data_IF_781663174318
#
_entry.id   IF_781663174318
#
_cell.length_a   1.000
_cell.length_b   1.000
_cell.length_c   1.000
_cell.angle_alpha   90.00
_cell.angle_beta   90.00
_cell.angle_gamma   90.00
#
_symmetry.space_group_name_H-M   'P 1'
#
loop_
_entity.id
_entity.type
_entity.pdbx_description
1 polymer ?
#
# COMPACT_ATOMS: atom_id res chain seq x y z
N UNK A 1 18.85 3.59 -30.39
CA UNK A 1 18.09 3.87 -28.90
C UNK A 1 17.45 5.20 -29.25
N UNK A 2 16.33 5.13 -29.56
CA UNK A 2 15.62 6.63 -29.74
C UNK A 2 15.45 7.56 -28.60
N UNK A 3 15.82 6.98 -27.12
CA UNK A 3 15.72 8.08 -25.95
C UNK A 3 16.78 7.44 -25.40
N UNK A 4 18.06 8.22 -25.41
CA UNK A 4 19.20 7.59 -24.57
C UNK A 4 19.16 8.00 -22.91
N UNK A 5 18.66 9.26 -22.83
CA UNK A 5 17.76 10.10 -21.67
C UNK A 5 17.00 9.66 -20.93
N UNK A 6 16.09 8.72 -21.33
CA UNK A 6 14.53 8.08 -20.99
C UNK A 6 13.31 9.14 -20.45
N UNK A 7 14.12 10.26 -20.22
CA UNK A 7 13.60 11.80 -20.81
C UNK A 7 11.93 11.79 -21.05
N UNK A 8 11.24 10.34 -22.22
CA UNK A 8 9.87 10.08 -22.06
C UNK A 8 9.43 9.52 -20.48
N UNK A 9 10.62 9.37 -20.02
CA UNK A 9 10.28 9.08 -18.58
C UNK A 9 10.39 9.83 -17.48
N UNK A 10 9.62 10.14 -16.46
CA UNK A 10 9.91 11.04 -15.51
C UNK A 10 10.12 10.27 -14.17
N UNK A 11 9.40 8.77 -13.96
CA UNK A 11 9.40 7.66 -12.83
C UNK A 11 9.97 6.26 -13.63
N UNK A 12 10.96 5.97 -13.28
CA UNK A 12 11.47 4.60 -14.12
C UNK A 12 11.27 3.52 -12.66
N UNK A 13 10.79 2.71 -13.07
CA UNK A 13 10.23 1.38 -11.80
C UNK A 13 10.61 0.33 -12.17
N UNK A 14 11.98 -0.21 -11.62
CA UNK A 14 12.36 -1.26 -12.09
C UNK A 14 12.42 -2.51 -10.53
N UNK A 15 11.43 -3.09 -11.05
CA UNK A 15 11.12 -4.22 -10.65
C UNK A 15 11.72 -5.54 -10.29
N UNK A 16 11.52 -6.54 -9.40
CA UNK A 16 12.61 -7.64 -8.86
C UNK A 16 14.08 -7.36 -9.76
N UNK A 17 14.51 -6.38 -8.81
CA UNK A 17 16.20 -6.06 -8.88
C UNK A 17 16.69 -6.88 -8.53
N UNK A 18 16.65 -7.69 -7.61
CA UNK A 18 17.19 -8.82 -7.08
C UNK A 18 17.62 -10.28 -7.89
N UNK A 19 16.77 -10.33 -9.03
CA UNK A 19 17.28 -11.63 -9.99
C UNK A 19 18.61 -11.27 -10.52
N UNK A 20 18.88 -9.73 -10.50
CA UNK A 20 20.32 -9.15 -11.48
C UNK A 20 20.04 -9.88 -12.92
N UNK A 21 19.42 -10.17 -13.43
CA UNK A 21 19.24 -10.53 -14.46
C UNK A 21 20.63 -9.33 -15.36
N UNK A 22 21.16 -10.02 -16.67
CA UNK A 22 22.06 -9.26 -17.78
C UNK A 22 21.34 -7.98 -18.35
N UNK A 23 20.04 -7.82 -18.28
CA UNK A 23 19.29 -6.47 -19.07
C UNK A 23 19.23 -5.64 -17.61
N UNK A 24 18.17 -6.17 -16.99
CA UNK A 24 18.38 -5.37 -15.66
C UNK A 24 19.75 -4.72 -15.27
N UNK A 25 21.10 -5.00 -15.16
CA UNK A 25 22.25 -4.87 -14.93
C UNK A 25 22.69 -3.48 -15.80
N UNK A 26 22.30 -3.67 -17.05
CA UNK A 26 22.63 -3.10 -18.10
C UNK A 26 21.84 -2.09 -18.20
N UNK A 27 20.62 -1.73 -17.45
CA UNK A 27 19.69 -0.64 -17.38
C UNK A 27 20.19 -0.18 -16.13
N UNK A 28 20.32 -0.73 -14.83
CA UNK A 28 20.96 0.23 -14.10
C UNK A 28 22.17 1.10 -14.32
N UNK A 29 23.11 0.37 -14.93
CA UNK A 29 23.97 1.58 -15.41
C UNK A 29 23.74 2.54 -16.58
N UNK A 30 23.10 2.51 -17.62
CA UNK A 30 22.64 3.37 -18.00
C UNK A 30 21.95 4.37 -17.07
N UNK A 31 21.04 3.91 -16.17
CA UNK A 31 19.85 4.47 -15.91
C UNK A 31 20.51 5.92 -14.47
N UNK A 32 21.62 4.83 -14.29
CA UNK A 32 22.64 6.03 -13.27
C UNK A 32 23.59 6.89 -13.51
N UNK A 33 23.69 6.47 -15.24
CA UNK A 33 24.27 7.96 -15.96
C UNK A 33 23.16 8.71 -16.46
N UNK A 34 21.96 8.76 -16.47
CA UNK A 34 20.90 9.41 -16.95
C UNK A 34 20.58 9.81 -15.56
N UNK A 35 20.37 9.20 -14.51
CA UNK A 35 20.35 10.68 -13.03
C UNK A 35 21.17 11.11 -12.46
N UNK A 36 22.26 11.25 -12.95
CA UNK A 36 23.55 12.37 -12.86
C UNK A 36 22.90 13.56 -14.24
N UNK A 37 22.29 13.36 -15.37
CA UNK A 37 22.31 14.41 -16.30
C UNK A 37 20.58 14.37 -16.33
N UNK A 38 19.79 14.02 -15.61
CA UNK A 38 18.47 14.58 -15.15
C UNK A 38 17.95 14.20 -14.15
N UNK A 39 18.20 15.12 -13.11
CA UNK A 39 18.19 15.34 -11.52
C UNK A 39 16.73 15.30 -11.30
N UNK A 40 16.00 15.73 -12.48
CA UNK A 40 14.38 15.67 -12.83
C UNK A 40 13.56 14.32 -12.82
N UNK A 41 14.61 13.32 -13.18
CA UNK A 41 13.99 11.72 -13.12
C UNK A 41 13.96 11.25 -11.95
N UNK A 42 13.40 10.31 -11.61
CA UNK A 42 13.24 9.44 -10.24
C UNK A 42 13.04 7.92 -10.45
N UNK A 43 14.12 7.37 -10.24
CA UNK A 43 14.25 6.20 -10.13
C UNK A 43 13.76 5.11 -8.51
N UNK A 44 12.71 4.43 -9.17
CA UNK A 44 12.41 3.66 -7.83
C UNK A 44 13.04 1.70 -8.22
N UNK A 45 13.59 1.49 -7.01
CA UNK A 45 14.51 0.08 -7.66
C UNK A 45 13.78 -0.60 -6.34
N UNK A 46 12.81 -1.41 -6.77
CA UNK A 46 12.31 -2.62 -5.93
C UNK A 46 12.78 -3.83 -6.17
N UNK A 47 13.07 -4.28 -5.11
CA UNK A 47 13.68 -5.63 -4.36
C UNK A 47 13.39 -6.53 -3.17
N UNK A 48 13.22 -7.99 -3.36
CA UNK A 48 12.47 -8.95 -2.40
C UNK A 48 12.92 -9.23 -1.37
N UNK A 49 14.77 -8.99 -1.90
CA UNK A 49 15.78 -9.48 -0.69
C UNK A 49 16.64 -8.39 0.58
N UNK A 50 17.69 -9.11 1.33
CA UNK A 50 18.35 -7.91 2.12
C UNK A 50 19.48 -7.43 1.46
N UNK A 51 19.68 -6.99 -0.10
CA UNK A 51 20.60 -6.66 -0.45
C UNK A 51 20.40 -5.44 -0.88
N UNK A 52 19.22 -4.39 -0.69
CA UNK A 52 18.87 -2.95 -0.72
C UNK A 52 19.83 -2.30 -0.29
N UNK A 53 20.63 -3.03 0.72
CA UNK A 53 21.84 -2.13 1.16
C UNK A 53 23.12 -1.48 -0.32
N UNK A 54 23.47 -2.42 -0.84
CA UNK A 54 24.07 -2.73 -2.00
C UNK A 54 23.56 -1.72 -3.34
N UNK A 55 22.68 -1.99 -3.67
CA UNK A 55 21.60 -0.96 -4.33
C UNK A 55 21.62 0.38 -3.98
N UNK A 56 21.28 0.92 -2.94
CA UNK A 56 21.52 1.95 -1.70
C UNK A 56 23.21 2.96 -2.06
N UNK A 57 24.34 2.14 -1.85
CA UNK A 57 25.42 2.33 -2.01
C UNK A 57 25.49 2.57 -3.35
N UNK A 58 25.20 1.63 -4.25
CA UNK A 58 25.17 1.99 -5.93
C UNK A 58 24.34 3.44 -6.51
N UNK A 59 23.71 3.89 -5.56
CA UNK A 59 22.60 4.63 -5.92
C UNK A 59 23.10 5.85 -4.96
N UNK A 60 24.02 5.91 -4.92
CA UNK A 60 24.56 7.66 -4.28
C UNK A 60 23.87 7.91 -2.88
N UNK A 61 23.59 6.63 -2.16
CA UNK A 61 22.69 6.39 -0.87
C UNK A 61 21.70 7.05 -0.93
N UNK A 62 20.90 6.61 -1.59
CA UNK A 62 19.45 6.68 -2.01
C UNK A 62 18.93 6.27 -0.91
N UNK A 63 17.44 7.38 -0.55
CA UNK A 63 16.69 7.18 0.98
C UNK A 63 16.00 5.87 0.48
N UNK A 64 16.18 4.84 1.58
CA UNK A 64 15.98 3.53 1.48
C UNK A 64 14.39 2.98 2.25
N UNK A 65 13.63 2.89 1.59
CA UNK A 65 11.94 2.80 1.48
C UNK A 65 12.20 1.19 1.50
N UNK A 66 12.13 0.46 2.88
CA UNK A 66 11.64 -0.27 3.57
C UNK A 66 10.34 -0.45 3.69
N UNK A 67 9.72 -1.63 2.50
CA UNK A 67 8.13 -1.13 3.34
C UNK A 67 8.42 -2.78 4.41
N UNK A 68 7.49 -2.33 5.44
CA UNK A 68 7.82 -3.88 6.74
C UNK A 68 7.27 -4.86 6.38
N UNK A 69 7.47 -5.28 5.37
CA UNK A 69 7.00 -6.59 4.91
C UNK A 69 7.93 -7.64 5.85
N UNK A 70 9.15 -7.18 6.20
CA UNK A 70 10.09 -8.01 7.41
C UNK A 70 8.94 -8.45 8.60
N UNK A 71 8.03 -7.68 9.40
CA UNK A 71 6.77 -8.04 9.98
C UNK A 71 6.14 -9.21 9.86
N UNK A 72 5.97 -9.55 8.38
CA UNK A 72 4.97 -10.99 7.94
C UNK A 72 6.11 -12.07 7.88
N UNK A 73 7.24 -11.78 7.65
CA UNK A 73 8.05 -12.64 6.92
C UNK A 73 9.00 -13.09 8.05
N UNK A 74 9.36 -12.10 9.22
CA UNK A 74 10.03 -12.50 10.47
C UNK A 74 8.70 -13.22 11.12
N UNK A 75 7.30 -12.68 11.19
CA UNK A 75 6.63 -13.80 12.15
C UNK A 75 6.50 -14.96 11.45
N UNK A 76 6.30 -15.56 10.01
CA UNK A 76 6.52 -16.74 9.14
C UNK A 76 7.59 -17.42 9.52
N UNK A 77 8.89 -17.01 9.82
CA UNK A 77 10.34 -17.19 10.14
C UNK A 77 10.41 -17.68 11.87
N UNK A 78 9.70 -16.69 12.65
CA UNK A 78 9.38 -17.32 13.86
C UNK A 78 8.27 -18.43 14.31
N UNK A 79 7.44 -18.19 13.88
CA UNK A 79 6.18 -19.82 13.70
C UNK A 79 7.04 -20.62 13.28
N UNK A 80 7.72 -21.02 11.87
CA UNK A 80 8.27 -22.13 11.46
C UNK A 80 9.28 -22.93 12.52
N UNK A 81 10.00 -21.80 13.58
CA UNK A 81 11.31 -22.04 14.59
C UNK A 81 10.59 -22.67 15.56
N UNK A 82 9.43 -21.91 16.08
CA UNK A 82 8.74 -22.80 16.75
C UNK A 82 8.27 -24.28 17.02
N UNK A 83 7.70 -24.11 15.61
CA UNK A 83 7.08 -25.56 15.11
C UNK A 83 7.92 -26.33 15.55
N UNK A 84 9.18 -26.13 14.74
CA UNK A 84 10.57 -26.84 14.34
C UNK A 84 10.67 -27.42 15.83
N UNK A 85 11.13 -27.01 17.10
CA UNK A 85 11.12 -26.92 18.71
C UNK A 85 10.07 -27.36 19.20
N UNK A 86 8.49 -27.59 18.81
CA UNK A 86 7.73 -28.54 19.17
C UNK A 86 8.32 -29.96 18.62
N UNK A 87 8.67 -30.60 18.04
CA UNK A 87 9.05 -31.53 16.98
C UNK A 87 7.78 -32.34 17.06
N UNK A 88 7.75 -33.35 17.08
CA UNK A 88 6.30 -34.95 17.14
C UNK A 88 5.08 -34.35 18.01
N UNK A 89 5.24 -33.38 18.76
CA UNK A 89 4.28 -32.59 19.37
C UNK A 89 2.81 -32.40 18.39
N UNK A 90 3.28 -31.65 17.68
CA UNK A 90 2.81 -30.55 16.18
C UNK A 90 2.67 -31.52 15.26
N UNK A 91 1.15 -31.53 14.69
CA UNK A 91 1.53 -32.14 13.26
C UNK A 91 2.15 -31.19 11.92
N UNK A 92 2.36 -31.67 11.02
CA UNK A 92 3.26 -30.86 9.49
C UNK A 92 2.43 -29.62 9.97
N UNK A 93 3.13 -28.28 10.16
CA UNK A 93 2.87 -27.02 9.77
C UNK A 93 2.90 -26.30 8.43
N UNK A 94 2.45 -26.22 7.38
CA UNK A 94 2.85 -24.87 6.35
C UNK A 94 2.27 -23.59 6.73
N UNK A 95 3.21 -22.49 6.34
CA UNK A 95 3.31 -21.41 7.06
C UNK A 95 3.33 -20.28 5.87
N UNK A 96 2.33 -19.56 5.18
CA UNK A 96 2.08 -18.75 4.28
C UNK A 96 2.02 -17.52 4.42
N UNK A 97 3.06 -16.23 3.79
CA UNK A 97 2.59 -15.05 3.61
C UNK A 97 1.83 -14.50 2.97
N UNK A 98 0.64 -13.51 3.17
CA UNK A 98 -0.18 -12.91 2.38
C UNK A 98 -0.17 -11.30 2.23
N UNK A 99 0.58 -10.50 1.88
CA UNK A 99 0.99 -9.34 1.39
C UNK A 99 0.53 -8.66 -0.04
N UNK A 100 0.52 -7.45 -0.56
CA UNK A 100 0.16 -6.84 -1.78
C UNK A 100 1.31 -7.01 -2.65
N UNK A 101 2.30 -7.42 -2.48
CA UNK A 101 3.62 -7.27 -3.41
C UNK A 101 3.81 -8.70 -3.73
N UNK A 102 3.52 -10.04 -2.88
CA UNK A 102 3.75 -11.22 -3.05
C UNK A 102 3.42 -12.13 -4.65
N UNK A 103 4.62 -12.19 -5.38
CA UNK A 103 4.51 -12.88 -6.77
C UNK A 103 3.22 -13.53 -6.97
N UNK A 104 2.35 -13.55 -8.22
CA UNK A 104 1.36 -14.69 -7.78
C UNK A 104 1.22 -16.08 -8.28
N UNK A 105 2.51 -16.65 -8.40
CA UNK A 105 2.64 -17.96 -7.77
C UNK A 105 2.65 -17.81 -6.16
N UNK A 106 2.94 -17.15 -5.94
CA UNK A 106 3.01 -17.12 -4.25
C UNK A 106 2.11 -17.03 -3.51
N UNK A 107 0.95 -15.89 -4.18
CA UNK A 107 0.05 -16.42 -3.91
C UNK A 107 -1.22 -17.30 -4.41
N UNK A 108 -1.06 -17.98 -5.55
CA UNK A 108 -1.63 -19.16 -5.53
C UNK A 108 -1.70 -20.27 -4.60
N UNK A 109 -0.26 -20.37 -3.97
CA UNK A 109 0.16 -21.60 -2.51
C UNK A 109 -1.12 -21.23 -1.52
N UNK A 110 -1.52 -20.22 -0.99
CA UNK A 110 -2.62 -19.88 -0.47
C UNK A 110 -3.95 -20.41 -0.18
N UNK A 111 -4.05 -20.58 -1.64
CA UNK A 111 -5.18 -21.66 -2.18
C UNK A 111 -5.18 -23.17 -2.38
N UNK A 112 -3.78 -23.51 -2.26
CA UNK A 112 -3.65 -24.98 -1.88
C UNK A 112 -4.29 -25.66 -1.10
N UNK A 113 -4.95 -26.74 -1.19
CA UNK A 113 -5.63 -27.68 -0.25
C UNK A 113 -4.33 -28.30 1.04
N UNK A 114 -4.80 -28.09 1.96
CA UNK A 114 -3.74 -28.72 2.89
C UNK A 114 -4.11 -30.20 3.03
N UNK A 115 -2.84 -31.11 2.24
CA UNK A 115 -2.98 -32.77 1.93
C UNK A 115 -3.35 -33.30 3.59
N UNK A 116 -3.99 -34.16 3.37
CA UNK A 116 -4.34 -35.02 4.97
C UNK A 116 -3.28 -35.68 5.00
N UNK A 117 -3.83 -36.34 6.83
CA UNK A 117 -2.20 -36.54 7.45
C UNK A 117 -1.47 -38.01 7.08
N UNK A 118 -0.07 -37.96 6.57
CA UNK A 118 0.90 -39.05 6.54
C UNK A 118 0.24 -39.91 6.73
N UNK A 119 -0.32 -40.35 8.22
CA UNK A 119 -0.59 -41.30 9.28
C UNK A 119 -2.10 -41.37 9.36
N UNK A 120 -3.13 -42.50 9.77
CA UNK A 120 -4.62 -42.04 10.11
C UNK A 120 -4.75 -41.94 11.43
N UNK A 121 -3.74 -42.29 12.60
CA UNK A 121 -3.35 -41.70 13.63
C UNK A 121 -2.64 -40.54 14.39
N UNK A 122 -2.07 -39.82 12.69
CA UNK A 122 -1.36 -38.84 12.75
C UNK A 122 -1.80 -37.26 13.79
N UNK A 123 -1.24 -36.75 14.19
CA UNK A 123 -1.93 -34.76 14.21
C UNK A 123 -2.18 -34.45 12.50
N UNK A 124 -3.58 -33.97 12.91
CA UNK A 124 -3.78 -33.15 11.80
C UNK A 124 -2.38 -31.90 11.39
N UNK A 125 -2.55 -31.94 9.45
CA UNK A 125 -1.82 -31.02 9.57
C UNK A 125 -2.61 -29.64 8.96
N UNK A 126 -1.36 -28.51 9.49
CA UNK A 126 -2.39 -27.67 9.44
C UNK A 126 -1.44 -26.92 8.65
N UNK A 127 -2.75 -25.08 8.17
CA UNK A 127 -2.01 -24.16 7.15
C UNK A 127 -2.30 -23.01 7.95
N UNK A 128 -0.75 -22.12 7.93
CA UNK A 128 -0.94 -20.94 9.08
C UNK A 128 -0.78 -19.92 7.65
N UNK A 129 -1.60 -18.78 7.64
CA UNK A 129 -1.55 -17.86 6.77
C UNK A 129 -1.37 -16.12 7.70
N UNK A 130 0.00 -15.90 7.39
CA UNK A 130 -0.15 -14.45 8.11
C UNK A 130 -0.40 -13.39 6.69
N UNK A 131 -1.55 -12.85 7.32
CA UNK A 131 -1.47 -11.53 6.20
C UNK A 131 -1.87 -9.79 6.75
N UNK A 132 -2.09 -9.24 6.08
CA UNK A 132 -2.28 -7.78 6.18
C UNK A 132 -3.62 -7.66 6.10
N UNK A 133 -4.10 -6.39 5.95
CA UNK A 133 -5.75 -6.59 5.62
C UNK A 133 -6.28 -6.86 4.60
N UNK A 134 -5.40 -7.31 3.39
CA UNK A 134 -5.99 -8.22 2.13
C UNK A 134 -6.91 -9.58 2.36
N UNK A 135 -6.92 -10.06 3.72
CA UNK A 135 -7.69 -10.97 3.98
C UNK A 135 -9.26 -11.23 4.48
N UNK A 136 -9.21 -9.33 4.63
CA UNK A 136 -10.15 -9.25 5.25
C UNK A 136 -11.75 -8.45 4.33
N UNK A 137 -11.07 -8.48 2.76
CA UNK A 137 -12.48 -7.72 2.72
C UNK A 137 -12.23 -8.66 0.43
N UNK A 138 -10.86 -8.45 0.24
CA UNK A 138 -10.99 -8.96 -1.09
C UNK A 138 -10.65 -10.16 -1.31
N UNK A 139 -10.28 -11.51 -0.56
CA UNK A 139 -9.97 -13.03 -0.94
C UNK A 139 -10.47 -13.75 0.20
N UNK A 140 -11.23 -14.71 -0.16
CA UNK A 140 -11.88 -15.30 0.39
C UNK A 140 -10.96 -16.94 0.42
N UNK A 141 -10.28 -17.33 1.57
CA UNK A 141 -9.42 -18.40 1.78
C UNK A 141 -10.39 -19.59 2.61
N UNK A 142 -10.47 -20.79 1.92
CA UNK A 142 -11.11 -21.71 2.23
C UNK A 142 -10.29 -22.57 3.35
N UNK A 143 -11.24 -22.72 4.06
CA UNK A 143 -10.88 -23.51 5.45
C UNK A 143 -10.20 -22.86 6.54
N UNK A 144 -10.50 -21.67 6.38
CA UNK A 144 -10.24 -20.73 7.80
C UNK A 144 -10.99 -21.51 9.28
N UNK A 145 -10.80 -21.49 9.85
CA UNK A 145 -11.39 -21.95 10.96
C UNK A 145 -10.91 -21.28 12.43
N UNK A 146 -9.84 -20.99 12.40
CA UNK A 146 -8.61 -20.34 13.25
C UNK A 146 -8.19 -18.66 12.78
N UNK A 147 -8.84 -17.52 13.51
CA UNK A 147 -8.27 -16.38 13.43
C UNK A 147 -7.58 -15.66 14.80
N UNK A 148 -6.22 -15.12 14.11
CA UNK A 148 -5.65 -14.69 15.27
C UNK A 148 -5.71 -12.99 15.00
N UNK A 149 -6.05 -11.99 16.38
CA UNK A 149 -5.77 -10.83 15.81
C UNK A 149 -4.94 -9.89 16.43
N UNK A 150 -3.87 -9.16 16.40
CA UNK A 150 -3.86 -8.18 16.85
C UNK A 150 -4.09 -7.10 17.76
N UNK A 151 -5.47 -6.90 16.66
CA UNK A 151 -6.05 -5.62 16.82
C UNK A 151 -5.68 -4.31 16.00
N UNK A 152 -4.59 -4.41 15.33
CA UNK A 152 -3.89 -3.56 14.34
C UNK A 152 -4.11 -3.30 12.83
N UNK A 153 -3.95 -2.55 12.27
CA UNK A 153 -3.78 -2.35 10.79
C UNK A 153 -3.33 -0.75 10.66
N UNK A 154 -2.21 -0.99 9.37
CA UNK A 154 -1.20 -0.07 8.55
C UNK A 154 -2.49 0.76 8.07
N UNK A 155 -2.78 2.19 8.07
CA UNK A 155 -3.79 3.26 7.90
C UNK A 155 -2.78 4.15 7.31
N UNK A 156 -3.44 4.74 6.70
CA UNK A 156 -2.86 6.16 5.70
C UNK A 156 -3.16 7.21 7.05
N UNK A 157 -2.47 8.31 7.47
CA UNK A 157 -2.90 9.30 8.33
C UNK A 157 -2.15 10.48 7.08
N UNK A 158 -3.24 11.41 7.08
CA UNK A 158 -2.89 12.67 6.36
C UNK A 158 -2.48 13.57 7.81
N UNK A 159 -1.85 14.71 7.16
CA UNK A 159 -1.17 15.38 8.77
C UNK A 159 -1.51 16.59 7.49
N UNK A 160 -2.87 18.08 8.08
CA UNK A 160 -3.16 18.91 7.25
C UNK A 160 -1.94 20.11 7.50
N UNK A 161 -1.12 19.69 8.60
CA UNK A 161 -0.04 20.84 8.48
C UNK A 161 0.89 20.96 8.24
N UNK A 162 1.52 19.63 7.61
CA UNK A 162 2.38 19.37 6.81
C UNK A 162 2.43 18.10 6.52
N UNK A 163 2.00 18.38 5.02
CA UNK A 163 0.74 18.23 4.02
C UNK A 163 1.74 16.91 3.20
N UNK A 164 1.57 15.98 4.19
CA UNK A 164 2.30 14.30 4.40
C UNK A 164 1.44 13.99 4.62
N UNK A 165 1.52 12.53 3.90
CA UNK A 165 0.73 11.38 4.00
C UNK A 165 1.73 10.40 4.81
N UNK A 166 1.08 9.76 5.56
CA UNK A 166 2.01 8.72 6.60
C UNK A 166 1.28 7.50 6.64
N UNK A 167 2.11 6.37 6.70
CA UNK A 167 1.40 5.05 7.11
C UNK A 167 1.95 4.50 8.33
N UNK A 168 0.59 4.79 9.21
CA UNK A 168 1.08 4.49 10.42
C UNK A 168 0.17 3.42 11.12
N UNK A 169 0.72 2.30 11.87
CA UNK A 169 0.11 1.20 12.69
C UNK A 169 -0.85 2.11 13.64
N UNK A 170 -2.19 1.60 13.55
CA UNK A 170 -3.21 2.29 13.92
C UNK A 170 -4.35 0.93 14.53
N UNK A 171 -5.40 1.11 15.74
CA UNK A 171 -5.89 -0.19 15.95
C UNK A 171 -7.25 0.18 15.16
N UNK A 172 -7.69 -1.43 15.22
CA UNK A 172 -8.43 -1.29 14.35
C UNK A 172 -10.07 -1.23 15.02
N UNK A 173 -11.58 -0.61 14.55
CA UNK A 173 -12.65 -0.58 14.89
C UNK A 173 -13.15 -2.19 15.00
N UNK A 174 -14.42 -1.55 15.81
CA UNK A 174 -15.02 -2.60 15.92
C UNK A 174 -15.79 -3.61 14.70
N UNK A 175 -16.13 -2.47 14.09
CA UNK A 175 -16.73 -3.16 12.73
C UNK A 175 -15.63 -4.14 12.22
N UNK A 176 -14.63 -3.94 12.22
CA UNK A 176 -13.12 -4.29 11.07
C UNK A 176 -12.53 -5.75 12.04
N UNK A 177 -12.90 -5.35 13.53
CA UNK A 177 -12.71 -7.10 13.99
C UNK A 177 -13.93 -8.14 13.70
N UNK A 178 -15.21 -7.69 14.06
CA UNK A 178 -16.16 -8.29 13.15
C UNK A 178 -16.37 -8.82 12.13
N UNK A 179 -15.71 -7.99 11.06
CA UNK A 179 -15.16 -8.50 9.69
C UNK A 179 -14.22 -9.70 9.63
N UNK A 180 -13.26 -9.45 10.23
CA UNK A 180 -12.23 -10.49 10.95
C UNK A 180 -12.61 -11.67 11.44
N UNK A 181 -13.90 -11.57 12.45
CA UNK A 181 -13.75 -12.78 13.13
C UNK A 181 -14.99 -13.73 12.00
N UNK A 182 -15.74 -13.08 11.33
CA UNK A 182 -16.11 -13.67 10.40
C UNK A 182 -15.47 -14.59 9.21
N UNK A 183 -14.27 -14.18 8.92
CA UNK A 183 -13.78 -15.40 8.38
C UNK A 183 -13.27 -16.53 9.22
N UNK A 184 -13.41 -16.72 10.40
CA UNK A 184 -12.97 -17.93 10.64
C UNK A 184 -14.43 -18.87 10.53
N UNK A 185 -15.72 -18.12 10.35
CA UNK A 185 -16.97 -18.87 10.54
C UNK A 185 -17.58 -19.58 8.99
N UNK A 186 -16.66 -18.90 8.03
CA UNK A 186 -17.60 -19.39 6.60
C UNK A 186 -17.56 -20.54 6.28
N UNK A 187 -16.83 -22.02 6.47
CA UNK A 187 -17.15 -23.02 6.05
C UNK A 187 -17.58 -24.05 7.16
N UNK A 188 -17.44 -23.88 8.37
CA UNK A 188 -17.56 -24.71 9.63
C UNK A 188 -17.38 -23.55 10.83
N UNK A 189 -17.97 -24.31 12.04
CA UNK A 189 -17.80 -23.26 13.43
C UNK A 189 -16.13 -23.13 13.60
N UNK A 190 -15.99 -21.83 13.68
CA UNK A 190 -14.61 -21.30 14.26
C UNK A 190 -14.35 -20.72 15.89
N UNK A 191 -12.95 -20.87 15.56
CA UNK A 191 -12.71 -19.28 16.66
C UNK A 191 -12.24 -18.45 16.33
N UNK A 192 -12.56 -17.22 17.51
CA UNK A 192 -10.97 -15.68 17.04
C UNK A 192 -10.73 -15.55 17.98
N UNK A 193 -9.33 -15.02 18.27
CA UNK A 193 -8.43 -14.92 19.41
C UNK A 193 -8.05 -13.40 19.01
N UNK A 194 -8.61 -12.46 19.63
CA UNK A 194 -8.16 -10.96 20.09
C UNK A 194 -7.09 -10.94 21.07
N UNK A 195 -5.77 -10.34 20.86
CA UNK A 195 -4.85 -10.60 21.59
C UNK A 195 -4.82 -9.26 22.46
N UNK A 196 -6.11 -8.52 22.48
CA UNK A 196 -6.27 -7.26 23.41
C UNK A 196 -7.58 -7.80 24.44
N UNK A 197 -7.64 -6.66 25.23
CA UNK A 197 -8.71 -7.75 26.51
C UNK A 197 -9.95 -6.57 26.08
N UNK A 198 -10.95 -7.49 26.49
CA UNK A 198 -12.47 -6.95 26.48
C UNK A 198 -12.82 -5.76 26.41
N UNK A 199 -11.75 -5.03 27.63
CA UNK A 199 -12.26 -3.98 28.17
C UNK A 199 -11.88 -2.43 26.84
N UNK A 200 -10.73 -3.19 26.53
CA UNK A 200 -10.16 -2.03 25.25
C UNK A 200 -10.92 -2.18 24.19
N UNK A 201 -11.64 -3.33 23.71
CA UNK A 201 -12.39 -3.84 22.85
C UNK A 201 -13.63 -3.10 22.66
N UNK A 202 -14.11 -2.78 24.42
CA UNK A 202 -15.31 -1.93 24.12
C UNK A 202 -15.28 -0.37 24.51
N UNK A 203 -14.20 0.02 25.30
CA UNK A 203 -14.02 1.33 25.79
C UNK A 203 -12.71 1.81 24.19
N UNK A 204 -11.67 1.15 23.93
CA UNK A 204 -10.70 1.95 23.08
C UNK A 204 -11.12 1.89 21.85
N UNK A 205 -11.83 0.90 21.60
CA UNK A 205 -11.66 0.82 19.43
C UNK A 205 -12.76 1.56 19.11
N UNK A 206 -13.06 1.85 18.52
CA UNK A 206 -14.21 2.86 17.71
C UNK A 206 -15.34 2.25 16.86
N UNK A 207 -16.22 2.23 17.18
CA UNK A 207 -17.52 1.43 16.61
C UNK A 207 -17.40 1.31 14.81
N UNK A 208 -16.74 2.36 14.55
CA UNK A 208 -16.55 2.12 12.62
C UNK A 208 -15.42 3.00 12.42
N UNK A 209 -14.64 2.27 11.23
CA UNK A 209 -13.18 3.24 10.99
C UNK A 209 -13.74 4.46 10.41
N UNK A 210 -12.79 5.53 10.86
CA UNK A 210 -12.78 6.38 10.21
C UNK A 210 -13.48 6.82 8.73
N UNK A 211 -13.97 7.76 8.03
CA UNK A 211 -14.03 7.80 6.46
C UNK A 211 -12.61 8.23 6.21
N UNK A 212 -12.27 7.93 4.88
CA UNK A 212 -11.54 8.37 3.99
C UNK A 212 -11.25 9.27 3.57
N UNK A 213 -11.98 10.00 3.22
CA UNK A 213 -12.40 11.82 3.16
C UNK A 213 -12.06 12.45 4.06
N UNK A 214 -11.85 12.25 5.71
CA UNK A 214 -12.17 13.10 7.34
C UNK A 214 -10.57 13.07 6.99
N UNK A 215 -9.50 11.90 6.23
CA UNK A 215 -7.93 11.16 6.79
C UNK A 215 -7.05 11.57 5.70
N UNK A 216 -7.63 11.79 4.56
CA UNK A 216 -6.41 12.03 2.98
C UNK A 216 -6.31 12.95 2.62
N UNK A 217 -5.48 12.95 1.61
CA UNK A 217 -5.32 13.76 0.89
C UNK A 217 -6.55 14.19 0.12
N UNK A 218 -7.21 15.52 -0.30
CA UNK A 218 -8.26 15.48 -0.82
C UNK A 218 -8.24 16.44 -2.07
N UNK A 219 -6.75 16.57 -2.59
CA UNK A 219 -6.57 17.69 -3.63
C UNK A 219 -6.93 16.81 -4.89
N UNK A 220 -6.51 15.53 -5.07
CA UNK A 220 -6.92 15.35 -6.73
C UNK A 220 -8.43 14.63 -6.35
N UNK A 221 -9.53 14.76 -5.64
CA UNK A 221 -10.94 14.48 -5.15
C UNK A 221 -11.39 15.82 -5.40
N UNK A 222 -11.22 16.77 -5.15
CA UNK A 222 -11.48 18.32 -5.15
C UNK A 222 -11.13 18.56 -6.65
N UNK A 223 -9.95 18.54 -7.37
CA UNK A 223 -10.09 18.75 -8.78
C UNK A 223 -10.95 17.71 -9.95
N UNK A 224 -11.43 16.72 -9.55
CA UNK A 224 -12.13 15.56 -9.63
C UNK A 224 -13.54 16.14 -9.64
N UNK A 225 -13.62 16.79 -8.76
CA UNK A 225 -15.05 17.13 -8.64
C UNK A 225 -15.53 18.41 -9.33
N UNK A 226 -14.21 19.54 -9.32
CA UNK A 226 -14.61 20.22 -10.43
C UNK A 226 -14.59 20.59 -11.86
N UNK A 227 -13.90 19.44 -12.68
CA UNK A 227 -14.13 19.02 -13.61
C UNK A 227 -15.71 18.89 -14.53
N UNK A 228 -16.52 17.98 -13.27
CA UNK A 228 -17.93 18.52 -14.14
C UNK A 228 -18.82 19.68 -13.96
N UNK A 229 -18.21 21.08 -13.32
CA UNK A 229 -18.33 22.18 -12.85
C UNK A 229 -19.44 22.10 -11.50
N UNK A 230 -18.86 20.88 -10.51
CA UNK A 230 -19.03 21.56 -9.10
C UNK A 230 -18.09 22.59 -8.22
N UNK A 231 -19.12 23.79 -8.18
CA UNK A 231 -18.21 24.24 -7.93
C UNK A 231 -18.52 25.14 -6.57
N UNK A 232 -19.19 24.73 -5.55
CA UNK A 232 -20.17 24.97 -4.10
C UNK A 232 -19.35 23.43 -3.86
N UNK A 233 -18.19 23.19 -3.30
CA UNK A 233 -17.94 22.36 -2.90
C UNK A 233 -18.10 22.39 -0.99
N UNK A 234 -18.60 23.42 -0.21
CA UNK A 234 -19.04 23.58 0.83
C UNK A 234 -20.62 23.02 1.29
N UNK A 235 -21.24 23.16 0.42
CA UNK A 235 -23.07 22.80 0.34
C UNK A 235 -22.98 21.38 -0.41
N UNK A 236 -21.87 20.53 -1.33
CA UNK A 236 -21.76 19.66 -1.79
C UNK A 236 -22.51 18.54 -0.70
N UNK A 237 -23.39 18.18 -1.48
CA UNK A 237 -23.57 16.29 -0.62
C UNK A 237 -23.09 15.55 -0.32
N UNK A 238 -21.70 16.03 0.16
CA UNK A 238 -21.01 14.92 1.12
C UNK A 238 -21.94 14.15 2.17
N UNK A 239 -21.73 12.48 2.68
CA UNK A 239 -21.82 12.16 3.28
C UNK A 239 -21.52 12.26 4.69
N UNK A 240 -20.25 12.09 4.81
CA UNK A 240 -19.21 13.04 6.00
C UNK A 240 -18.52 14.16 5.39
N UNK A 241 -18.97 15.56 5.41
CA UNK A 241 -18.72 16.90 4.99
C UNK A 241 -17.00 16.81 5.48
N UNK A 242 -15.77 16.83 4.54
CA UNK A 242 -14.66 17.73 5.15
C UNK A 242 -14.62 18.72 5.62
N UNK A 243 -13.76 19.16 6.80
CA UNK A 243 -14.35 20.62 7.30
C UNK A 243 -13.58 21.79 6.27
N UNK A 244 -14.10 22.71 6.19
CA UNK A 244 -13.59 24.10 5.63
C UNK A 244 -12.99 24.70 5.19
N UNK A 245 -12.10 24.69 6.67
CA UNK A 245 -10.48 24.68 6.59
C UNK A 245 -9.40 23.67 5.29
N UNK A 246 -10.13 22.56 5.55
CA UNK A 246 -9.14 21.49 4.61
C UNK A 246 -9.54 21.67 3.34
N UNK A 247 -10.74 22.00 2.82
CA UNK A 247 -11.19 22.45 1.58
C UNK A 247 -10.42 23.67 0.81
N UNK A 248 -10.23 24.50 1.78
CA UNK A 248 -9.74 26.25 1.86
C UNK A 248 -8.49 25.66 0.97
N UNK A 249 -7.80 25.12 2.16
CA UNK A 249 -6.65 24.67 1.84
C UNK A 249 -5.89 23.57 0.81
N UNK A 250 -7.22 22.64 -0.05
CA UNK A 250 -6.88 22.48 -1.08
C UNK A 250 -7.21 23.24 -2.11
N UNK A 251 -8.02 24.40 -2.42
CA UNK A 251 -7.93 25.16 -3.40
C UNK A 251 -6.69 26.34 -3.53
N UNK A 252 -6.21 26.59 -2.47
CA UNK A 252 -4.87 27.32 -2.32
C UNK A 252 -3.94 26.30 -3.02
N UNK A 253 -3.87 25.07 -3.13
CA UNK A 253 -3.00 23.91 -3.51
C UNK A 253 -3.41 24.30 -5.07
N UNK A 254 -4.60 23.92 -5.26
CA UNK A 254 -4.76 23.59 -6.73
C UNK A 254 -4.77 25.29 -7.33
N UNK A 255 -4.81 26.33 -6.84
CA UNK A 255 -4.71 27.55 -7.44
C UNK A 255 -3.03 28.21 -7.70
N UNK A 256 -2.14 27.70 -6.49
CA UNK A 256 -0.94 27.45 -6.20
C UNK A 256 -0.14 27.00 -7.77
N UNK A 257 -0.44 25.81 -7.97
CA UNK A 257 -0.63 24.97 -8.83
C UNK A 257 -0.96 25.23 -10.14
N UNK A 258 -1.99 26.19 -10.44
CA UNK A 258 -2.53 26.62 -11.80
C UNK A 258 -3.37 26.48 -12.37
N UNK A 259 -4.30 25.25 -11.40
CA UNK A 259 -5.00 24.01 -11.53
C UNK A 259 -6.48 24.96 -11.83
N UNK A 260 -6.67 25.96 -10.99
CA UNK A 260 -7.85 27.04 -11.07
C UNK A 260 -7.07 28.21 -10.58
N UNK A 261 -7.99 29.13 -11.35
CA UNK A 261 -7.90 30.35 -11.22
C UNK A 261 -8.04 31.45 -10.16
N UNK A 262 -7.94 32.87 -10.12
CA UNK A 262 -8.62 33.54 -8.30
C UNK A 262 -10.09 33.21 -8.10
N UNK A 263 -10.90 33.18 -9.40
CA UNK A 263 -12.17 32.87 -9.02
C UNK A 263 -12.77 31.13 -8.69
N UNK A 264 -11.74 30.59 -9.05
CA UNK A 264 -11.44 29.13 -8.47
C UNK A 264 -12.69 28.09 -9.58
N UNK A 265 -12.41 29.12 -11.34
CA UNK A 265 -12.96 28.09 -12.38
C UNK A 265 -11.60 27.58 -12.76
N UNK A 266 -11.79 26.07 -13.34
CA UNK A 266 -11.00 25.38 -13.77
C UNK A 266 -10.62 25.56 -14.99
N UNK A 267 -8.39 25.86 -14.82
CA UNK A 267 -7.72 26.52 -16.20
C UNK A 267 -8.14 25.32 -17.19
N UNK A 268 -7.36 25.95 -18.06
CA UNK A 268 -7.23 24.85 -19.42
C UNK A 268 -5.79 24.02 -18.59
N UNK A 269 -4.79 24.50 -17.92
CA UNK A 269 -4.01 23.52 -17.38
C UNK A 269 -4.53 22.69 -16.50
N UNK A 270 -5.46 22.99 -15.61
CA UNK A 270 -6.07 22.07 -14.66
C UNK A 270 -7.19 21.21 -15.54
N UNK A 271 -7.25 21.48 -16.79
CA UNK A 271 -8.44 20.81 -17.30
C UNK A 271 -7.36 19.45 -18.36
N UNK A 272 -6.58 20.18 -18.64
CA UNK A 272 -5.29 18.75 -18.38
C UNK A 272 -4.53 17.77 -17.34
N UNK A 273 -4.17 18.16 -16.48
CA UNK A 273 -4.14 17.91 -15.25
C UNK A 273 -4.69 16.68 -14.55
N UNK A 274 -6.73 17.08 -14.90
CA UNK A 274 -7.28 15.95 -14.41
C UNK A 274 -7.37 14.90 -15.59
N UNK A 275 -6.86 14.69 -16.25
CA UNK A 275 -6.75 13.62 -17.50
C UNK A 275 -5.66 12.88 -16.62
N UNK A 276 -4.66 12.92 -15.67
CA UNK A 276 -3.60 12.16 -15.50
C UNK A 276 -3.92 11.46 -14.18
N UNK A 277 -3.82 10.34 -13.65
CA UNK A 277 -4.26 9.01 -12.69
C UNK A 277 -2.98 9.96 -11.87
N UNK A 278 -2.35 11.15 -11.40
CA UNK A 278 -1.62 11.38 -10.50
C UNK A 278 -1.62 12.89 -9.71
N UNK A 279 -0.94 12.52 -8.60
CA UNK A 279 -1.16 13.57 -7.83
C UNK A 279 -0.73 15.07 -8.74
N UNK A 280 -1.29 16.25 -8.31
CA UNK A 280 -1.34 17.23 -9.13
C UNK A 280 -0.25 18.25 -9.60
N UNK A 281 0.67 18.03 -8.22
CA UNK A 281 2.29 18.24 -8.79
C UNK A 281 2.65 17.38 -9.27
N UNK A 282 2.68 16.20 -9.29
CA UNK A 282 3.30 15.01 -10.72
C UNK A 282 2.43 15.46 -12.36
N UNK A 283 1.42 15.73 -11.91
CA UNK A 283 0.92 16.11 -13.38
C UNK A 283 1.26 17.49 -13.90
N UNK A 284 1.32 18.35 -13.44
CA UNK A 284 2.11 19.87 -13.34
C UNK A 284 3.53 19.40 -14.05
N UNK A 285 4.13 18.98 -13.18
CA UNK A 285 5.28 18.59 -13.94
C UNK A 285 5.58 17.94 -14.99
N UNK A 286 4.69 16.97 -15.19
CA UNK A 286 4.29 16.69 -16.85
C UNK A 286 4.24 17.25 -17.91
N UNK A 287 3.10 17.84 -17.35
CA UNK A 287 2.70 19.07 -18.36
C UNK A 287 3.70 19.96 -18.73
N UNK A 288 4.09 20.43 -17.47
CA UNK A 288 5.11 21.24 -17.81
C UNK A 288 6.47 21.20 -18.48
N UNK A 289 6.59 20.14 -17.98
CA UNK A 289 8.25 19.55 -18.49
C UNK A 289 8.16 19.25 -20.24
N UNK A 290 7.03 19.48 -20.96
CA UNK A 290 7.00 19.94 -22.47
C UNK A 290 7.60 21.45 -22.61
N UNK A 291 6.88 22.65 -21.66
CA UNK A 291 7.84 23.61 -22.38
C UNK A 291 9.00 23.59 -21.77
N UNK A 292 9.59 23.42 -21.13
CA UNK A 292 11.01 22.98 -20.44
C UNK A 292 12.20 22.21 -21.28
N UNK A 293 11.20 21.09 -22.02
CA UNK A 293 11.88 20.79 -23.02
C UNK A 293 12.82 19.10 -22.80
N UNK A 294 12.08 18.94 -20.73
CA UNK A 294 12.35 17.75 -20.43
C UNK A 294 10.96 16.69 -20.19
N UNK A 295 10.21 16.49 -21.05
CA UNK A 295 9.57 15.62 -21.15
C UNK A 295 10.02 14.35 -22.32
N UNK A 296 10.69 14.88 -23.16
CA UNK A 296 11.74 14.14 -23.53
C UNK A 296 13.01 14.13 -22.79
#
# INVERSE_FOLDING_TARGET
MTDPLLKRYKVIILDEAHERTLATDVLFGLLKEVLKNRPDLKLVVMSATVEAEKFQGYFYGAPLMKVPEEEIEDACCKIIEEVGNLGDRVGPVKVVPLYSTLPPAMHQKIFELVPPSLKEDGPPRRKIVVSINIAKTSLTIDGIVYVIDPGFAKQIVYNPRVPVESLLVSPISKASAYKISGCAGRTQPGKYFRLYMENSFNNDLQPQACPEILRSNLVNTVLTLKKPGIDDLVHFDFMDPPAPETLMRVLRVLNYLGELDDDGNLTELGEKMSEFPLDPQMSKMLIVSCEFNCSK
#
